data_IF_949777715078
#
_entry.id   IF_949777715078
#
_cell.length_a   1.000
_cell.length_b   1.000
_cell.length_c   1.000
_cell.angle_alpha   90.00
_cell.angle_beta   90.00
_cell.angle_gamma   90.00
#
_symmetry.space_group_name_H-M   'P 1'
#
loop_
_entity.id
_entity.type
_entity.pdbx_description
1 polymer ?
#
# COMPACT_ATOMS: atom_id res chain seq x y z
N UNK A 1 -46.71 -13.93 32.71
CA UNK A 1 -46.36 -13.04 31.67
C UNK A 1 -44.96 -12.77 31.37
N UNK A 2 -43.99 -13.31 30.24
CA UNK A 2 -42.92 -12.59 30.72
C UNK A 2 -42.17 -11.75 29.71
N UNK A 3 -42.21 -10.48 30.03
CA UNK A 3 -42.09 -9.43 28.74
C UNK A 3 -40.58 -9.68 28.48
N UNK A 4 -40.69 -10.14 27.49
CA UNK A 4 -39.84 -10.07 25.58
C UNK A 4 -38.66 -9.67 25.94
N UNK A 5 -37.86 -10.25 25.52
CA UNK A 5 -36.69 -10.72 24.27
C UNK A 5 -37.03 -9.46 23.47
N UNK A 6 -37.06 -7.98 23.42
CA UNK A 6 -36.52 -7.07 22.99
C UNK A 6 -35.30 -6.67 22.98
N UNK A 7 -34.13 -7.49 23.15
CA UNK A 7 -32.77 -6.44 23.31
C UNK A 7 -32.73 -6.02 22.14
N UNK A 8 -32.79 -4.28 22.14
CA UNK A 8 -31.73 -3.92 21.37
C UNK A 8 -30.86 -3.75 20.71
N UNK A 9 -30.61 -4.35 19.75
CA UNK A 9 -29.45 -4.36 19.13
C UNK A 9 -29.05 -3.10 18.95
N UNK A 10 -28.90 -2.45 19.41
CA UNK A 10 -28.38 -1.02 19.64
C UNK A 10 -26.91 -1.12 19.52
N UNK A 11 -26.70 -0.82 17.79
CA UNK A 11 -25.08 -0.75 17.45
C UNK A 11 -25.34 0.63 17.70
N UNK A 12 -24.69 0.77 18.97
CA UNK A 12 -24.26 2.59 19.13
C UNK A 12 -22.36 2.16 18.69
N UNK A 13 -22.64 1.99 17.33
CA UNK A 13 -20.85 2.19 16.85
C UNK A 13 -20.25 3.67 17.48
N UNK A 14 -20.05 4.36 18.51
CA UNK A 14 -19.97 5.33 18.62
C UNK A 14 -18.46 5.94 18.76
N UNK A 15 -17.57 4.79 17.85
CA UNK A 15 -16.01 5.39 17.93
C UNK A 15 -15.87 6.53 16.54
N UNK A 16 -15.13 7.39 17.14
CA UNK A 16 -14.80 8.34 15.77
C UNK A 16 -14.09 7.41 15.04
N UNK A 17 -14.78 7.24 13.93
CA UNK A 17 -13.55 6.34 12.70
C UNK A 17 -12.77 7.92 12.48
N UNK A 18 -11.61 7.10 12.85
CA UNK A 18 -10.38 7.97 12.98
C UNK A 18 -9.92 7.42 11.24
N UNK A 19 -10.36 8.33 10.44
CA UNK A 19 -10.23 8.27 9.24
C UNK A 19 -8.86 8.63 8.84
N UNK A 20 -7.87 8.92 9.75
CA UNK A 20 -6.15 9.11 9.07
C UNK A 20 -5.86 7.84 8.71
N UNK A 21 -5.96 6.21 9.31
CA UNK A 21 -4.89 5.28 9.20
C UNK A 21 -5.65 5.01 7.83
N UNK A 22 -7.66 4.68 7.40
CA UNK A 22 -7.59 4.28 6.03
C UNK A 22 -7.34 5.36 5.12
N UNK A 23 -7.15 6.98 5.35
CA UNK A 23 -6.28 7.84 3.95
C UNK A 23 -5.12 7.54 3.50
N UNK A 24 -4.09 6.85 4.92
CA UNK A 24 -2.63 6.40 4.32
C UNK A 24 -2.79 5.36 3.96
N UNK A 25 -3.16 4.29 3.95
CA UNK A 25 -3.55 3.16 3.98
C UNK A 25 -3.72 3.40 2.30
N UNK A 26 -4.84 4.18 1.63
CA UNK A 26 -5.21 4.33 0.38
C UNK A 26 -4.74 5.29 -0.30
N UNK A 27 -3.26 5.86 0.31
CA UNK A 27 -2.61 6.86 -0.23
C UNK A 27 -0.98 5.83 -1.00
N UNK A 28 -0.30 5.29 0.73
CA UNK A 28 0.23 3.78 -0.20
C UNK A 28 -0.29 2.86 -1.06
N UNK A 29 -1.59 2.88 -1.35
CA UNK A 29 -2.15 2.15 -2.54
C UNK A 29 -1.77 2.69 -3.30
N UNK A 30 -2.47 3.77 -3.46
CA UNK A 30 -2.19 4.76 -5.08
C UNK A 30 -1.01 5.09 -5.11
N UNK A 31 0.16 4.99 -4.45
CA UNK A 31 1.49 4.59 -4.81
C UNK A 31 1.61 3.79 -5.43
N UNK A 32 1.23 2.87 -4.51
CA UNK A 32 1.78 1.24 -5.27
C UNK A 32 0.95 1.14 -6.94
N UNK A 33 0.01 1.94 -7.42
CA UNK A 33 -0.97 1.76 -8.39
C UNK A 33 -0.08 3.07 -9.30
N UNK A 34 0.21 3.78 -9.03
CA UNK A 34 0.95 4.53 -9.96
C UNK A 34 2.45 4.06 -10.55
N UNK A 35 3.08 3.25 -9.46
CA UNK A 35 4.60 2.42 -9.55
C UNK A 35 4.06 1.14 -10.88
N UNK A 36 3.14 0.65 -10.51
CA UNK A 36 2.60 -0.58 -11.49
C UNK A 36 2.39 0.14 -12.68
N UNK A 37 1.66 1.21 -12.84
CA UNK A 37 1.44 1.73 -14.24
C UNK A 37 3.10 2.31 -15.11
N UNK A 38 3.07 2.86 -14.09
CA UNK A 38 4.99 3.17 -14.72
C UNK A 38 5.82 1.64 -15.09
N UNK A 39 6.06 1.00 -14.43
CA UNK A 39 6.99 -0.28 -14.58
C UNK A 39 6.18 -0.88 -16.08
N UNK A 40 4.77 -1.05 -16.23
CA UNK A 40 4.38 -1.80 -16.96
C UNK A 40 4.03 -1.22 -17.99
N UNK A 41 3.75 0.31 -18.16
CA UNK A 41 3.25 0.86 -19.30
C UNK A 41 3.87 2.01 -19.47
N UNK A 42 4.87 2.64 -18.67
CA UNK A 42 5.71 3.63 -19.04
C UNK A 42 6.91 3.27 -18.52
N UNK A 43 7.52 2.47 -18.89
CA UNK A 43 8.95 2.18 -18.32
C UNK A 43 9.78 2.70 -19.39
N UNK A 44 9.80 2.77 -20.34
CA UNK A 44 10.69 3.69 -21.67
C UNK A 44 11.18 4.74 -21.60
N UNK A 45 9.77 5.70 -20.78
CA UNK A 45 9.30 6.81 -21.39
C UNK A 45 9.16 7.96 -19.78
N UNK A 46 9.13 7.06 -18.83
CA UNK A 46 8.63 7.93 -17.56
C UNK A 46 10.24 7.22 -16.59
N UNK A 47 10.46 6.39 -16.88
CA UNK A 47 11.59 5.75 -16.16
C UNK A 47 13.02 6.30 -15.96
N UNK A 48 13.16 6.59 -17.16
CA UNK A 48 14.54 7.26 -17.28
C UNK A 48 14.55 8.23 -16.38
N UNK A 49 13.39 8.96 -16.21
CA UNK A 49 13.25 10.65 -15.39
C UNK A 49 13.22 10.34 -14.33
N UNK A 50 12.54 9.52 -13.40
CA UNK A 50 12.44 8.64 -11.98
C UNK A 50 14.12 7.92 -11.55
N UNK A 51 14.38 7.33 -12.39
CA UNK A 51 15.85 6.08 -11.95
C UNK A 51 16.77 7.36 -12.83
N UNK A 52 16.96 8.74 -12.66
CA UNK A 52 18.13 9.19 -13.83
C UNK A 52 19.36 8.32 -13.40
N UNK A 53 19.56 7.71 -12.22
CA UNK A 53 21.11 6.68 -12.22
C UNK A 53 20.63 5.42 -12.60
N UNK A 54 20.19 5.05 -13.49
CA UNK A 54 20.50 3.86 -14.53
C UNK A 54 20.87 4.88 -16.08
N UNK A 55 21.81 3.83 -16.55
CA UNK A 55 22.24 3.78 -17.54
C UNK A 55 20.39 4.17 -18.80
N UNK A 56 20.63 4.75 -19.90
CA UNK A 56 19.31 5.07 -20.68
C UNK A 56 18.95 3.91 -21.38
N UNK A 57 20.23 3.31 -21.80
CA UNK A 57 20.08 2.39 -22.52
C UNK A 57 19.43 0.57 -21.89
N UNK A 58 19.30 0.81 -20.66
CA UNK A 58 19.02 -0.51 -20.23
C UNK A 58 16.90 -0.74 -19.89
N UNK A 59 16.83 0.75 -20.21
CA UNK A 59 15.17 0.72 -20.18
C UNK A 59 14.68 0.19 -21.20
N UNK A 60 14.91 -0.21 -22.58
CA UNK A 60 14.17 -1.26 -23.67
C UNK A 60 14.60 -2.33 -23.28
N UNK A 61 15.80 -3.12 -22.52
CA UNK A 61 16.54 -3.73 -22.31
C UNK A 61 15.66 -4.48 -20.91
N UNK A 62 15.68 -4.03 -20.35
CA UNK A 62 14.63 -4.29 -18.73
C UNK A 62 12.56 -3.72 -19.06
N UNK A 63 12.11 -4.19 -19.96
CA UNK A 63 11.20 -3.57 -19.81
C UNK A 63 10.02 -4.41 -19.61
N UNK A 64 10.51 -5.95 -19.60
CA UNK A 64 9.79 -7.00 -19.21
C UNK A 64 9.90 -6.91 -17.92
N UNK A 65 11.20 -6.59 -17.70
CA UNK A 65 11.62 -7.24 -15.99
C UNK A 65 10.68 -6.17 -15.41
N UNK A 66 10.76 -4.47 -15.59
CA UNK A 66 10.05 -3.70 -15.02
C UNK A 66 8.36 -4.09 -15.06
N UNK A 67 8.21 -4.47 -16.42
CA UNK A 67 6.80 -4.78 -16.14
C UNK A 67 6.45 -5.75 -15.26
N UNK A 68 7.05 -7.09 -15.45
CA UNK A 68 6.50 -8.23 -14.10
C UNK A 68 6.93 -7.44 -12.35
N UNK A 69 7.92 -6.61 -12.52
CA UNK A 69 8.10 -5.51 -10.90
C UNK A 69 7.14 -4.71 -10.71
N UNK A 70 6.09 -4.40 -11.77
CA UNK A 70 5.01 -3.26 -11.76
C UNK A 70 3.65 -4.33 -11.51
N UNK A 71 3.52 -5.57 -12.07
CA UNK A 71 2.68 -6.43 -11.65
C UNK A 71 2.58 -6.75 -9.83
N UNK A 72 3.87 -6.76 -9.79
CA UNK A 72 3.42 -7.36 -7.96
C UNK A 72 3.52 -5.97 -7.09
N UNK A 73 3.77 -5.14 -7.75
CA UNK A 73 3.11 -3.23 -6.94
C UNK A 73 2.09 -3.51 -7.20
N UNK A 74 1.10 -4.35 -8.37
CA UNK A 74 -0.23 -4.22 -8.13
C UNK A 74 -0.77 -5.48 -7.49
N UNK A 75 -0.67 -6.16 -7.08
CA UNK A 75 -0.68 -6.67 -6.01
C UNK A 75 -0.50 -6.49 -4.20
N UNK A 76 0.32 -5.66 -4.31
CA UNK A 76 0.30 -4.80 -3.21
C UNK A 76 -0.55 -3.98 -3.05
N UNK A 77 -0.86 -3.38 -4.14
CA UNK A 77 -1.69 -2.03 -4.24
C UNK A 77 -3.46 -2.82 -3.59
N UNK A 78 -3.57 -4.12 -4.59
CA UNK A 78 -4.49 -4.68 -4.48
C UNK A 78 -5.20 -5.08 -3.21
N UNK A 79 -4.33 -5.57 -2.11
CA UNK A 79 -4.39 -5.98 -1.25
C UNK A 79 -4.27 -5.33 -0.44
N UNK A 80 -3.92 -3.65 -0.27
CA UNK A 80 -4.32 -2.79 0.44
C UNK A 80 -5.79 -1.93 0.17
N UNK A 81 -6.09 -1.85 -0.95
CA UNK A 81 -7.18 -1.51 -1.57
C UNK A 81 -8.53 -2.52 -0.92
N UNK A 82 -8.00 -3.88 -0.71
CA UNK A 82 -9.04 -5.06 -0.30
C UNK A 82 -9.00 -4.64 1.41
N UNK A 83 -7.80 -4.27 1.59
CA UNK A 83 -8.09 -4.27 3.52
C UNK A 83 -9.17 -2.85 3.62
N UNK A 84 -9.04 -1.80 2.94
CA UNK A 84 -9.78 -0.83 3.07
C UNK A 84 -11.44 -1.39 2.83
N UNK A 85 -11.65 -2.04 2.02
CA UNK A 85 -13.21 -2.77 2.17
C UNK A 85 -13.56 -4.12 2.96
N UNK A 86 -12.75 -4.11 3.88
CA UNK A 86 -12.95 -4.78 4.71
C UNK A 86 -13.75 -4.18 5.95
N UNK A 87 -15.26 -5.03 6.23
CA UNK A 87 -16.32 -4.08 7.40
C UNK A 87 -15.55 -4.60 8.71
N UNK A 88 -14.88 -5.20 8.95
CA UNK A 88 -14.44 -6.45 9.93
C UNK A 88 -13.14 -5.40 10.61
N UNK A 89 -13.07 -4.71 11.74
CA UNK A 89 -12.22 -3.90 12.53
C UNK A 89 -10.91 -4.79 12.06
N UNK A 90 -10.80 -5.96 13.46
CA UNK A 90 -9.69 -7.21 13.32
C UNK A 90 -9.27 -7.07 11.90
N UNK A 91 -10.30 -7.97 10.69
CA UNK A 91 -9.53 -8.40 9.61
C UNK A 91 -9.23 -6.82 8.84
N UNK A 92 -9.22 -6.33 8.72
CA UNK A 92 -8.61 -4.62 7.83
C UNK A 92 -8.01 -4.71 8.90
N UNK A 93 -7.12 -4.44 10.07
CA UNK A 93 -6.10 -4.40 10.75
C UNK A 93 -4.95 -5.21 10.24
N UNK A 94 -5.28 -6.88 10.46
CA UNK A 94 -4.60 -7.88 10.24
C UNK A 94 -4.23 -7.15 8.71
N UNK A 95 -5.09 -7.59 7.48
CA UNK A 95 -4.91 -7.47 6.18
C UNK A 95 -3.63 -6.50 5.72
N UNK A 96 -3.96 -4.75 6.38
CA UNK A 96 -3.75 -4.02 6.12
C UNK A 96 -2.29 -4.09 6.42
N UNK A 97 -1.82 -4.39 7.72
CA UNK A 97 -0.72 -4.50 8.47
C UNK A 97 -0.11 -5.97 7.86
N UNK A 98 -0.43 -6.56 7.18
CA UNK A 98 0.29 -7.53 6.44
C UNK A 98 1.17 -7.52 5.30
N UNK A 99 -0.12 -6.23 4.39
CA UNK A 99 0.48 -5.67 2.94
C UNK A 99 1.41 -4.17 3.24
N UNK A 100 0.93 -3.55 4.22
CA UNK A 100 2.17 -2.54 4.84
C UNK A 100 3.20 -2.93 4.95
N UNK A 101 3.17 -4.29 5.88
CA UNK A 101 5.20 -4.80 6.12
C UNK A 101 5.70 -5.35 4.72
N UNK A 102 4.80 -5.83 3.78
CA UNK A 102 4.92 -6.60 2.81
C UNK A 102 5.72 -5.05 2.03
N UNK A 103 5.14 -4.14 2.11
CA UNK A 103 5.79 -2.56 1.16
C UNK A 103 7.12 -2.11 2.41
N UNK A 104 6.85 -2.26 3.50
CA UNK A 104 8.35 -1.68 4.25
C UNK A 104 9.57 -2.34 3.92
N UNK A 105 9.32 -3.93 4.04
CA UNK A 105 10.39 -4.78 3.57
C UNK A 105 11.05 -4.47 1.97
N UNK A 106 9.94 -4.60 0.65
CA UNK A 106 9.89 -4.34 -0.49
C UNK A 106 11.11 -2.53 -0.28
N UNK A 107 10.36 -1.74 0.19
CA UNK A 107 11.08 -0.13 0.10
C UNK A 107 12.54 -0.67 0.99
N UNK A 108 12.74 -1.00 2.14
CA UNK A 108 13.89 -0.92 2.62
C UNK A 108 14.96 -1.93 1.79
N UNK A 109 14.65 -2.92 1.20
CA UNK A 109 15.43 -3.74 0.40
C UNK A 109 16.00 -3.13 -0.92
N UNK A 110 14.67 -2.27 -1.49
CA UNK A 110 15.55 -1.26 -2.81
C UNK A 110 16.09 -0.25 -2.31
N UNK A 111 16.10 0.35 -1.03
CA UNK A 111 16.85 1.69 -0.31
C UNK A 111 18.38 0.90 -0.25
N UNK A 112 18.31 -0.56 0.06
CA UNK A 112 19.89 -0.84 0.37
C UNK A 112 20.95 -1.17 -1.17
N UNK A 113 19.64 -1.69 -1.87
CA UNK A 113 20.61 -2.37 -3.13
C UNK A 113 20.05 -1.37 -4.27
N UNK A 114 19.33 -0.70 -4.96
CA UNK A 114 19.10 0.10 -6.11
C UNK A 114 19.64 1.75 -5.61
N UNK A 115 18.18 2.17 -4.40
CA UNK A 115 18.59 4.10 -4.48
C UNK A 115 17.73 4.13 -2.78
N UNK A 116 17.88 5.16 -2.52
CA UNK A 116 17.95 5.60 -0.89
C UNK A 116 16.60 6.03 -1.10
N UNK A 117 16.66 7.12 -2.80
CA UNK A 117 15.26 7.44 -2.50
C UNK A 117 14.04 6.77 -2.56
N UNK A 118 14.35 5.03 -3.14
CA UNK A 118 13.19 4.34 -2.20
C UNK A 118 12.61 3.99 -0.90
N UNK A 119 13.78 4.35 -0.16
CA UNK A 119 13.03 4.76 1.38
C UNK A 119 11.78 5.29 1.49
N UNK A 120 12.57 6.27 1.30
CA UNK A 120 11.55 7.63 0.99
C UNK A 120 10.52 7.16 0.45
N UNK A 121 10.55 7.33 -0.30
CA UNK A 121 9.02 6.87 -1.85
C UNK A 121 8.28 5.93 -1.23
N UNK A 122 8.85 5.11 -0.65
CA UNK A 122 7.80 3.42 -0.09
C UNK A 122 7.92 3.02 0.82
N UNK A 123 9.11 2.94 2.02
CA UNK A 123 9.00 2.37 3.11
C UNK A 123 8.46 3.40 3.80
N UNK A 124 8.99 4.85 4.01
CA UNK A 124 8.37 5.55 4.88
C UNK A 124 7.25 6.16 4.96
N UNK A 125 6.42 6.26 4.03
CA UNK A 125 4.39 6.54 3.62
C UNK A 125 4.24 5.10 4.57
N UNK A 126 4.78 4.08 4.31
CA UNK A 126 4.28 2.48 4.84
C UNK A 126 4.22 2.79 6.17
N UNK A 127 5.41 3.06 6.95
CA UNK A 127 6.00 2.71 8.33
C UNK A 127 5.02 3.66 8.95
N UNK A 128 4.52 5.37 8.19
CA UNK A 128 3.82 6.21 8.87
C UNK A 128 2.09 5.56 9.17
N UNK A 129 1.95 5.06 7.75
CA UNK A 129 0.62 4.44 7.77
C UNK A 129 0.80 3.08 8.66
N UNK A 130 1.66 2.28 9.00
CA UNK A 130 1.62 1.16 10.34
C UNK A 130 1.26 2.09 11.39
N UNK A 131 2.38 2.75 11.62
CA UNK A 131 2.51 3.13 12.89
C UNK A 131 1.25 3.76 13.61
N UNK A 132 0.22 5.18 12.51
CA UNK A 132 -0.53 5.01 12.61
C UNK A 132 -1.60 4.00 12.62
N UNK A 133 -1.95 3.10 12.10
CA UNK A 133 -2.68 2.27 11.98
C UNK A 133 -3.03 1.23 13.13
N UNK A 134 -1.63 1.34 13.83
CA UNK A 134 -1.39 0.76 15.45
C UNK A 134 -1.75 1.56 16.76
N UNK A 135 -2.14 3.20 16.59
CA UNK A 135 -2.32 3.68 17.41
C UNK A 135 -3.63 3.69 17.50
N UNK A 136 -4.60 3.12 16.60
CA UNK A 136 -5.78 3.21 16.69
C UNK A 136 -6.56 2.15 17.06
#
# INVERSE_FOLDING_TARGET
MNPTLAQKFTFTNSYPMNLIAPILVGLVAAEHLYILWMEMFAWTTKGPKVFNSLPKDLFPQTKEMAANQGLYNGFLAAGLIWSLLIQDELWYHNVATFFLSCVIVAGVYGAVTITRKIFFVQALPAIVAMVVLKLI
#
